data_IF_517569342636
#
_entry.id   IF_517569342636
#
_cell.length_a   1.000
_cell.length_b   1.000
_cell.length_c   1.000
_cell.angle_alpha   90.00
_cell.angle_beta   90.00
_cell.angle_gamma   90.00
#
_symmetry.space_group_name_H-M   'P 1'
#
loop_
_entity.id
_entity.type
_entity.pdbx_description
1 polymer ?
#
# COMPACT_ATOMS: atom_id res chain seq x y z
N UNK A 1 22.15 -17.34 -9.79
CA UNK A 1 22.37 -15.60 -9.56
C UNK A 1 22.97 -15.03 -9.77
N UNK A 2 22.79 -13.44 -10.27
CA UNK A 2 24.02 -12.66 -10.79
C UNK A 2 24.93 -11.88 -8.99
N UNK A 3 25.98 -12.01 -9.51
CA UNK A 3 26.38 -11.57 -8.23
C UNK A 3 25.89 -10.18 -7.73
N UNK A 4 25.17 -9.62 -8.45
CA UNK A 4 24.18 -8.04 -7.94
C UNK A 4 23.10 -8.52 -7.40
N UNK A 5 21.97 -9.34 -7.98
CA UNK A 5 21.83 -10.27 -6.70
C UNK A 5 21.91 -10.78 -5.30
N UNK A 6 23.15 -10.98 -5.48
CA UNK A 6 23.36 -11.44 -3.76
C UNK A 6 24.04 -10.26 -3.26
N UNK A 7 24.17 -9.18 -3.82
CA UNK A 7 24.52 -8.26 -2.95
C UNK A 7 23.38 -7.42 -2.42
N UNK A 8 22.24 -7.19 -3.26
CA UNK A 8 21.29 -6.91 -2.99
C UNK A 8 20.45 -7.63 -1.60
N UNK A 9 20.58 -8.90 -1.61
CA UNK A 9 19.82 -9.66 -0.62
C UNK A 9 20.91 -9.51 0.64
N UNK A 10 21.76 -9.30 0.71
CA UNK A 10 22.76 -9.13 1.68
C UNK A 10 22.68 -7.38 2.50
N UNK A 11 22.41 -6.65 1.33
CA UNK A 11 22.04 -5.35 1.77
C UNK A 11 20.60 -5.40 2.33
N UNK A 12 19.88 -6.17 2.19
CA UNK A 12 18.28 -5.86 2.52
C UNK A 12 17.86 -6.83 4.11
N UNK A 13 19.10 -7.93 4.14
CA UNK A 13 19.59 -8.30 5.29
C UNK A 13 20.41 -7.36 6.51
N UNK A 14 20.61 -6.86 6.02
CA UNK A 14 21.43 -5.55 6.81
C UNK A 14 20.21 -4.45 7.08
N UNK A 15 19.60 -4.11 6.23
CA UNK A 15 18.20 -3.55 6.84
C UNK A 15 17.47 -3.59 8.21
N UNK A 16 17.06 -5.45 7.07
CA UNK A 16 16.18 -5.92 8.45
C UNK A 16 16.53 -6.20 9.92
N UNK A 17 17.86 -6.10 10.06
CA UNK A 17 18.38 -5.85 11.05
C UNK A 17 18.49 -4.75 11.79
N UNK A 18 17.93 -3.53 11.05
CA UNK A 18 18.46 -2.48 11.86
C UNK A 18 19.60 -1.65 11.22
N UNK A 19 20.61 -2.21 10.67
CA UNK A 19 21.41 -1.71 10.00
C UNK A 19 21.76 -0.66 8.85
N UNK A 20 20.33 -0.50 8.45
CA UNK A 20 19.94 0.34 7.23
C UNK A 20 20.16 1.89 7.44
N UNK A 21 20.44 2.52 6.29
CA UNK A 21 20.23 4.14 5.92
C UNK A 21 19.04 4.21 7.03
N UNK A 22 19.53 5.71 7.56
CA UNK A 22 17.73 6.34 8.09
C UNK A 22 16.53 6.31 7.02
N UNK A 23 15.06 5.86 7.06
CA UNK A 23 14.16 5.75 6.07
C UNK A 23 14.08 4.18 5.15
N UNK A 24 15.67 3.62 5.31
CA UNK A 24 15.54 2.26 4.85
C UNK A 24 14.37 1.45 4.87
N UNK A 25 13.18 1.56 4.46
CA UNK A 25 11.96 0.35 4.84
C UNK A 25 12.82 -1.18 5.03
N UNK A 26 12.67 -2.25 6.05
CA UNK A 26 12.75 -3.47 6.55
C UNK A 26 11.67 -4.31 5.26
N UNK A 27 12.06 -5.76 5.36
CA UNK A 27 10.88 -6.45 3.96
C UNK A 27 9.28 -6.26 4.65
N UNK A 28 9.42 -6.60 6.23
CA UNK A 28 8.22 -6.43 6.81
C UNK A 28 7.49 -5.05 6.40
N UNK A 29 8.19 -4.05 6.66
CA UNK A 29 7.45 -2.80 6.35
C UNK A 29 6.85 -2.27 5.28
N UNK A 30 7.98 -2.73 4.20
CA UNK A 30 7.49 -2.78 2.51
C UNK A 30 6.45 -3.42 2.36
N UNK A 31 6.07 -4.40 2.85
CA UNK A 31 4.92 -5.47 2.73
C UNK A 31 3.89 -4.89 3.03
N UNK A 32 3.92 -4.34 4.38
CA UNK A 32 2.66 -3.49 4.89
C UNK A 32 2.17 -2.62 4.37
N UNK A 33 3.49 -1.36 3.85
CA UNK A 33 3.28 -0.68 2.79
C UNK A 33 2.29 -1.09 2.04
N UNK A 34 2.90 -1.67 1.02
CA UNK A 34 1.91 -2.14 -0.14
C UNK A 34 0.67 -2.49 0.20
N UNK A 35 0.02 -3.17 0.93
CA UNK A 35 -1.18 -4.02 1.68
C UNK A 35 -1.71 -2.30 2.07
N UNK A 36 -1.15 -1.68 3.01
CA UNK A 36 -2.02 -0.34 3.47
C UNK A 36 -2.66 0.62 1.99
N UNK A 37 -1.59 0.51 0.83
CA UNK A 37 -1.80 1.46 -0.08
C UNK A 37 -2.92 0.61 -1.04
N UNK A 38 -2.86 -0.87 -1.07
CA UNK A 38 -3.95 -1.02 -1.83
C UNK A 38 -5.33 -0.86 -1.25
N UNK A 39 -5.39 -1.62 0.04
CA UNK A 39 -6.34 -0.82 1.14
C UNK A 39 -7.13 0.21 1.34
N UNK A 40 -6.21 1.43 1.22
CA UNK A 40 -6.80 3.00 0.54
C UNK A 40 -7.35 3.13 -0.78
N UNK A 41 -6.67 2.78 -1.60
CA UNK A 41 -7.05 2.52 -2.94
C UNK A 41 -8.85 2.20 -2.77
N UNK A 42 -8.89 0.56 -2.81
CA UNK A 42 -10.28 0.38 -2.24
C UNK A 42 -11.14 0.50 -1.54
N UNK A 43 -10.81 1.19 -0.47
CA UNK A 43 -11.72 2.11 0.31
C UNK A 43 -12.24 3.24 -0.74
N UNK A 44 -11.19 4.18 -1.36
CA UNK A 44 -11.72 5.19 -2.24
C UNK A 44 -13.12 4.72 -2.90
N UNK A 45 -12.39 3.79 -3.68
CA UNK A 45 -13.44 3.09 -4.80
C UNK A 45 -14.44 2.54 -4.25
N UNK A 46 -14.39 2.31 -3.13
CA UNK A 46 -15.87 1.64 -2.40
C UNK A 46 -16.47 3.42 -1.89
N UNK A 47 -16.20 4.41 -1.34
CA UNK A 47 -16.43 5.45 -0.74
C UNK A 47 -17.32 5.96 -2.35
N UNK A 48 -16.64 5.90 -3.64
CA UNK A 48 -17.27 6.52 -4.69
C UNK A 48 -18.26 6.05 -5.19
N UNK A 49 -18.18 4.23 -5.13
CA UNK A 49 -19.65 3.93 -5.28
C UNK A 49 -21.10 4.11 -4.39
N UNK A 50 -20.35 4.51 -3.44
CA UNK A 50 -21.90 4.80 -2.33
C UNK A 50 -21.93 6.33 -2.08
N UNK A 51 -21.21 6.82 -2.39
CA UNK A 51 -21.64 8.50 -3.11
C UNK A 51 -22.17 8.23 -4.33
N UNK A 52 -22.18 7.74 -4.90
CA UNK A 52 -22.94 7.85 -6.34
C UNK A 52 -24.38 7.69 -6.00
N UNK A 53 -24.35 6.03 -5.51
CA UNK A 53 -25.81 5.81 -4.80
C UNK A 53 -26.46 6.20 -4.07
N UNK A 54 -26.16 6.95 -3.01
CA UNK A 54 -26.54 7.97 -2.04
C UNK A 54 -27.08 9.28 -2.57
N UNK A 55 -26.74 9.58 -3.95
CA UNK A 55 -26.89 10.87 -4.61
C UNK A 55 -27.85 10.75 -6.02
N UNK A 56 -27.68 9.03 -6.52
CA UNK A 56 -28.97 8.33 -7.16
C UNK A 56 -30.28 8.60 -6.34
N UNK A 57 -30.51 8.00 -5.03
CA UNK A 57 -30.94 7.29 -4.34
C UNK A 57 -31.74 8.84 -3.81
N UNK A 58 -31.29 9.84 -3.52
CA UNK A 58 -31.60 11.31 -3.08
C UNK A 58 -32.38 12.02 -4.14
N UNK A 59 -31.62 11.82 -5.33
CA UNK A 59 -32.64 12.32 -6.62
C UNK A 59 -34.24 11.63 -7.02
N UNK A 60 -34.05 10.47 -6.79
CA UNK A 60 -35.14 9.30 -7.04
C UNK A 60 -36.35 9.79 -5.82
N UNK A 61 -35.95 9.91 -4.40
CA UNK A 61 -37.02 10.73 -3.58
C UNK A 61 -37.51 11.69 -4.10
N UNK A 62 -36.81 12.92 -4.55
CA UNK A 62 -37.27 14.36 -4.71
C UNK A 62 -38.46 14.45 -5.85
N UNK A 63 -38.27 13.16 -7.09
CA UNK A 63 -39.52 13.34 -8.01
C UNK A 63 -40.73 12.65 -7.15
#
# INVERSE_FOLDING_TARGET
>A
MSPEGLRNWVKQAKIDRGEGPAGALTTAEREELARLRRKVREQEATIEVLGKATAFFAQQKTK
#
